data_IF_672294260089
#
_entry.id   IF_672294260089
#
_cell.length_a   1.000
_cell.length_b   1.000
_cell.length_c   1.000
_cell.angle_alpha   90.00
_cell.angle_beta   90.00
_cell.angle_gamma   90.00
#
_symmetry.space_group_name_H-M   'P 1'
#
loop_
_entity.id
_entity.type
_entity.pdbx_description
1 polymer ?
#
# COMPACT_ATOMS: atom_id res chain seq x y z
N UNK A 1 8.97 7.12 -11.14
CA UNK A 1 7.61 7.24 -11.12
C UNK A 1 6.76 7.28 -9.25
N UNK A 2 6.49 8.41 -8.93
CA UNK A 2 6.41 8.63 -7.56
C UNK A 2 5.34 7.64 -6.78
N UNK A 3 5.02 6.80 -7.04
CA UNK A 3 4.48 5.77 -6.24
C UNK A 3 4.75 4.32 -6.52
N UNK A 4 6.16 4.21 -7.10
CA UNK A 4 6.23 3.07 -7.93
C UNK A 4 6.97 2.40 -6.18
N UNK A 5 6.48 1.41 -6.04
CA UNK A 5 7.29 0.48 -5.01
C UNK A 5 8.61 0.17 -5.15
N UNK A 6 9.09 0.78 -6.19
CA UNK A 6 10.61 0.81 -6.51
C UNK A 6 11.24 1.92 -6.05
N UNK A 7 10.23 2.91 -6.25
CA UNK A 7 11.05 4.14 -6.22
C UNK A 7 11.97 4.55 -4.97
N UNK A 8 13.28 5.36 -5.24
CA UNK A 8 14.21 5.51 -3.99
C UNK A 8 15.54 4.68 -4.26
N UNK A 9 15.57 3.72 -5.03
CA UNK A 9 16.55 2.86 -5.44
C UNK A 9 17.01 1.63 -5.54
N UNK A 10 17.23 0.74 -5.19
CA UNK A 10 17.50 -1.01 -5.55
C UNK A 10 16.64 -1.54 -4.35
N UNK A 11 15.85 -2.41 -4.60
CA UNK A 11 14.90 -3.15 -4.24
C UNK A 11 14.22 -4.50 -4.03
N UNK A 12 14.20 -5.28 -3.09
CA UNK A 12 13.97 -6.70 -3.41
C UNK A 12 12.35 -7.04 -3.38
N UNK A 13 11.68 -7.96 -3.48
CA UNK A 13 10.36 -8.34 -3.42
C UNK A 13 10.19 -9.50 -3.07
N UNK A 14 9.52 -9.79 -1.77
CA UNK A 14 9.16 -11.41 -1.21
C UNK A 14 7.91 -10.80 -1.44
N UNK A 15 6.98 -12.42 -1.81
CA UNK A 15 5.72 -12.36 -2.42
C UNK A 15 5.28 -13.86 -1.51
N UNK A 16 4.51 -13.30 -0.36
CA UNK A 16 3.89 -14.37 0.41
C UNK A 16 2.65 -14.92 -0.32
N UNK A 17 2.46 -16.18 -0.38
CA UNK A 17 1.12 -16.99 -0.67
C UNK A 17 0.00 -17.98 0.32
N UNK A 18 -0.71 -18.16 0.43
CA UNK A 18 -1.30 -19.22 1.03
C UNK A 18 -2.71 -19.29 0.30
N UNK A 19 -2.99 -21.15 0.19
CA UNK A 19 -3.86 -21.79 -0.74
C UNK A 19 -5.80 -20.87 -0.17
N UNK A 20 -5.93 -20.69 -1.30
CA UNK A 20 -7.48 -19.90 -1.28
C UNK A 20 -8.45 -20.73 -1.05
N UNK A 21 -8.33 -22.26 -0.43
CA UNK A 21 -9.27 -22.84 0.33
C UNK A 21 -8.66 -22.81 1.52
N UNK A 22 -7.69 -22.58 2.01
CA UNK A 22 -7.39 -22.64 3.02
C UNK A 22 -8.27 -21.58 4.52
N UNK A 23 -8.54 -21.73 5.46
CA UNK A 23 -9.37 -20.88 6.52
C UNK A 23 -8.90 -19.54 6.32
N UNK A 24 -10.16 -18.30 5.74
CA UNK A 24 -10.17 -17.15 5.91
C UNK A 24 -9.65 -16.58 7.22
N UNK A 25 -9.72 -16.92 8.32
CA UNK A 25 -9.24 -16.54 9.36
C UNK A 25 -7.52 -16.76 9.62
N UNK A 26 -7.35 -18.34 9.35
CA UNK A 26 -6.30 -18.53 9.61
C UNK A 26 -4.94 -17.59 8.27
N UNK A 27 -5.52 -17.38 7.13
CA UNK A 27 -5.39 -16.98 5.82
C UNK A 27 -4.82 -15.62 6.59
N UNK A 28 -5.76 -14.77 6.96
CA UNK A 28 -5.74 -12.98 7.72
C UNK A 28 -4.81 -13.08 9.00
N UNK A 29 -4.35 -14.03 9.88
CA UNK A 29 -3.72 -14.15 10.60
C UNK A 29 -2.17 -14.02 9.94
N UNK A 30 -2.41 -14.79 9.28
CA UNK A 30 -0.82 -15.00 8.34
C UNK A 30 -0.23 -14.37 7.34
N UNK A 31 -0.93 -13.46 6.99
CA UNK A 31 -1.00 -12.04 5.95
C UNK A 31 -0.60 -10.89 6.79
N UNK A 32 -1.44 -10.80 8.49
CA UNK A 32 -0.75 -9.80 9.02
C UNK A 32 0.21 -9.78 9.83
N UNK A 33 0.84 -11.28 10.43
CA UNK A 33 2.17 -11.15 10.74
C UNK A 33 3.29 -11.48 9.57
N UNK A 34 3.16 -11.25 8.37
CA UNK A 34 3.55 -11.38 7.05
C UNK A 34 4.03 -9.41 6.98
N UNK A 35 2.45 -8.81 6.94
CA UNK A 35 2.61 -7.56 7.06
C UNK A 35 3.39 -6.83 7.89
N UNK A 36 3.58 -7.27 9.31
CA UNK A 36 3.81 -6.99 11.00
C UNK A 36 5.66 -6.85 10.07
N UNK A 37 6.39 -8.17 9.90
CA UNK A 37 7.60 -8.07 9.56
C UNK A 37 8.00 -7.00 8.57
N UNK A 38 7.10 -7.02 7.42
CA UNK A 38 7.66 -6.00 6.33
C UNK A 38 7.69 -4.53 6.48
N UNK A 39 6.79 -4.08 7.02
CA UNK A 39 6.32 -3.20 7.61
C UNK A 39 7.09 -2.69 8.88
N UNK A 40 8.07 -3.29 9.48
CA UNK A 40 9.33 -3.20 10.79
C UNK A 40 10.31 -2.79 9.82
N UNK A 41 10.29 -3.04 8.73
CA UNK A 41 11.81 -2.70 8.11
C UNK A 41 11.55 -1.95 7.06
N UNK A 42 10.36 -0.79 7.05
CA UNK A 42 9.87 -0.17 5.94
C UNK A 42 9.61 -0.52 4.56
N UNK A 43 8.90 -1.78 4.73
CA UNK A 43 8.98 -2.31 3.60
C UNK A 43 7.25 -1.41 2.99
N UNK A 44 6.92 -1.31 0.68
CA UNK A 44 6.26 -0.98 1.08
C UNK A 44 4.87 -2.11 0.20
N UNK A 45 3.57 -2.66 0.37
CA UNK A 45 2.95 -3.48 0.36
C UNK A 45 2.50 -3.32 -1.33
N UNK A 46 2.56 -3.91 -2.25
CA UNK A 46 2.21 -3.94 -3.28
C UNK A 46 1.04 -3.81 -3.78
N UNK A 47 0.56 -2.61 -4.80
CA UNK A 47 -1.13 -1.65 -4.60
C UNK A 47 -2.06 -2.79 -4.92
N UNK A 48 -1.59 -3.88 -5.64
CA UNK A 48 -2.65 -5.04 -5.95
C UNK A 48 -2.59 -6.33 -5.65
N UNK A 49 -2.12 -5.90 -3.99
CA UNK A 49 -2.01 -7.44 -3.33
C UNK A 49 -2.75 -6.73 -1.78
N UNK A 50 -3.06 -8.21 -0.86
CA UNK A 50 -3.64 -7.75 0.35
C UNK A 50 -2.55 -6.76 1.29
N UNK A 51 -2.91 -6.07 1.94
CA UNK A 51 -2.24 -5.04 2.73
C UNK A 51 -3.16 -4.32 3.59
N UNK A 52 -3.36 -3.64 4.85
CA UNK A 52 -3.90 -2.87 5.82
C UNK A 52 -3.15 -1.38 6.02
N UNK A 53 -1.93 -1.14 5.44
CA UNK A 53 -1.61 -0.28 5.46
C UNK A 53 -2.38 1.23 4.68
N UNK A 54 -2.35 2.43 5.69
CA UNK A 54 -2.72 3.40 5.45
C UNK A 54 -1.95 5.04 4.54
N UNK A 55 -3.11 5.94 4.57
CA UNK A 55 -2.16 6.80 3.78
C UNK A 55 -0.94 7.60 5.07
N UNK A 56 -1.01 7.51 6.09
CA UNK A 56 0.27 7.85 6.77
C UNK A 56 1.45 7.07 6.89
N UNK A 57 0.76 5.90 6.93
CA UNK A 57 1.86 4.76 6.82
C UNK A 57 2.44 4.88 5.59
N UNK A 58 1.72 5.14 4.34
CA UNK A 58 2.22 4.98 2.89
C UNK A 58 2.78 6.55 2.95
N UNK A 59 2.44 7.44 3.26
CA UNK A 59 3.36 9.11 3.11
C UNK A 59 4.62 8.47 4.05
N UNK A 60 4.62 7.73 4.91
CA UNK A 60 6.35 7.68 5.27
C UNK A 60 6.93 7.10 4.68
N UNK A 61 6.55 6.45 3.95
CA UNK A 61 6.94 5.42 3.33
C UNK A 61 7.57 5.47 1.95
N UNK A 62 6.87 6.15 1.16
CA UNK A 62 7.27 6.95 -0.10
C UNK A 62 7.11 8.53 -0.06
N UNK A 63 8.38 9.06 -0.44
CA UNK A 63 9.14 10.74 -0.14
C UNK A 63 8.29 11.38 -1.32
N UNK A 64 7.83 10.78 -2.27
CA UNK A 64 7.03 12.00 -3.23
C UNK A 64 5.67 11.11 -3.32
N UNK A 65 4.94 10.92 -2.22
CA UNK A 65 3.62 10.71 -1.67
C UNK A 65 2.73 12.28 -1.81
N UNK A 66 3.26 13.19 -1.72
CA UNK A 66 2.45 14.53 -1.44
C UNK A 66 2.42 15.00 -2.61
N UNK A 67 3.55 14.61 -3.95
CA UNK A 67 3.35 15.38 -5.03
C UNK A 67 2.76 14.53 -5.54
N UNK A 68 2.38 13.11 -5.35
CA UNK A 68 1.47 12.49 -6.54
C UNK A 68 0.00 12.83 -5.32
N UNK A 69 -0.48 13.53 -4.76
CA UNK A 69 -1.54 13.69 -3.77
C UNK A 69 -1.61 15.12 -4.78
N UNK A 70 -0.61 16.29 -4.35
CA UNK A 70 -0.93 17.34 -5.60
C UNK A 70 -1.43 16.81 -6.70
N UNK A 71 -0.47 16.53 -7.63
CA UNK A 71 -1.88 15.94 -9.14
C UNK A 71 -3.05 15.44 -8.89
N UNK A 72 -3.29 14.78 -7.93
CA UNK A 72 -4.57 13.76 -7.84
C UNK A 72 -5.34 15.38 -7.36
N UNK A 73 -5.35 16.39 -6.69
CA UNK A 73 -6.05 17.37 -6.23
C UNK A 73 -5.85 18.27 -7.36
N UNK A 74 -5.18 18.30 -8.26
CA UNK A 74 -5.34 19.33 -9.53
C UNK A 74 -6.29 18.59 -10.90
N UNK A 75 -5.91 17.05 -11.16
CA UNK A 75 -6.81 16.32 -12.25
C UNK A 75 -7.91 16.13 -11.57
N UNK A 76 -8.05 15.65 -10.22
CA UNK A 76 -9.63 15.01 -9.70
C UNK A 76 -9.56 16.09 -8.28
N UNK A 77 -10.00 17.10 -8.56
CA UNK A 77 -10.67 17.98 -7.43
C UNK A 77 -11.99 17.43 -6.44
N UNK A 78 -13.12 16.83 -7.53
CA UNK A 78 -14.08 16.40 -7.21
C UNK A 78 -14.03 14.52 -6.85
N UNK A 79 -12.91 14.39 -6.25
CA UNK A 79 -12.92 12.90 -6.04
C UNK A 79 -13.37 11.68 -7.00
N UNK A 80 -13.84 11.84 -8.21
CA UNK A 80 -14.54 11.07 -9.05
C UNK A 80 -13.79 9.64 -9.12
N UNK A 81 -12.67 9.83 -9.34
CA UNK A 81 -11.86 8.31 -9.24
C UNK A 81 -11.75 7.71 -8.06
N UNK A 82 -12.11 8.51 -7.40
CA UNK A 82 -11.65 7.71 -5.49
C UNK A 82 -12.89 6.48 -5.15
N UNK A 83 -12.19 5.42 -4.61
CA UNK A 83 -13.18 4.24 -4.19
C UNK A 83 -12.19 3.88 -2.83
N UNK A 84 -13.12 3.38 -2.13
CA UNK A 84 -13.04 2.66 -0.64
C UNK A 84 -11.18 2.36 -0.12
N UNK A 85 -11.19 1.72 -1.73
CA UNK A 85 -9.50 1.53 -1.07
C UNK A 85 -8.54 2.85 -1.65
N UNK A 86 -8.99 3.35 -2.24
CA UNK A 86 -7.59 4.67 -2.52
C UNK A 86 -8.14 5.39 -1.35
N UNK A 87 -9.18 5.50 -1.12
CA UNK A 87 -9.72 6.74 0.82
C UNK A 87 -8.56 6.58 1.82
N UNK A 88 -8.71 4.72 1.59
CA UNK A 88 -7.54 4.57 2.69
C UNK A 88 -6.28 4.86 2.66
N UNK A 89 -5.84 4.27 1.30
CA UNK A 89 -4.73 4.64 0.85
C UNK A 89 -3.65 5.89 0.70
N UNK A 90 -4.74 6.74 0.45
CA UNK A 90 -4.34 7.99 -0.17
C UNK A 90 -4.90 9.19 0.74
N UNK A 91 -6.07 9.15 1.70
CA UNK A 91 -6.51 9.92 2.34
C UNK A 91 -7.54 10.73 1.49
N UNK A 92 -8.45 11.13 2.09
CA UNK A 92 -9.47 12.37 1.52
C UNK A 92 -8.39 13.77 0.92
#
# INVERSE_FOLDING_TARGET
LMLSTASGGPRGYIAVHRYHHDAPADSAAYFADAEAIMTAHGGRPHWGKMHTRDAEYLRSAYPRFDEFLAVRDRFDPDRVFTNPYLHQVLGS
#
